data_IF_633229586326
#
_entry.id   IF_633229586326
#
_cell.length_a   1.000
_cell.length_b   1.000
_cell.length_c   1.000
_cell.angle_alpha   90.00
_cell.angle_beta   90.00
_cell.angle_gamma   90.00
#
_symmetry.space_group_name_H-M   'P 1'
#
loop_
_entity.id
_entity.type
_entity.pdbx_description
1 polymer ?
#
# COMPACT_ATOMS: atom_id res chain seq x y z
N UNK A 1 -18.54 -5.11 -28.70
CA UNK A 1 -19.07 -5.84 -27.27
C UNK A 1 -18.40 -4.96 -26.32
N UNK A 2 -18.88 -3.68 -25.91
CA UNK A 2 -17.96 -3.00 -24.34
C UNK A 2 -17.70 -3.85 -23.54
N UNK A 3 -16.49 -4.37 -23.23
CA UNK A 3 -15.95 -5.40 -22.53
C UNK A 3 -16.21 -4.62 -21.02
N UNK A 4 -16.24 -3.21 -21.12
CA UNK A 4 -16.58 -2.41 -19.92
C UNK A 4 -17.80 -2.87 -18.68
N UNK A 5 -18.51 -3.19 -19.52
CA UNK A 5 -20.02 -2.85 -18.60
C UNK A 5 -20.18 -3.65 -17.90
N UNK A 6 -19.37 -5.11 -17.08
CA UNK A 6 -19.71 -5.61 -16.03
C UNK A 6 -18.21 -5.60 -14.84
N UNK A 7 -17.52 -4.18 -15.29
CA UNK A 7 -16.66 -4.44 -14.15
C UNK A 7 -16.74 -4.31 -13.07
N UNK A 8 -16.65 -4.74 -11.80
CA UNK A 8 -16.85 -4.59 -10.18
C UNK A 8 -15.88 -3.56 -10.11
N UNK A 9 -16.60 -2.76 -8.97
CA UNK A 9 -15.81 -1.72 -8.37
C UNK A 9 -15.04 -0.57 -9.18
N UNK A 10 -15.66 -0.27 -10.62
CA UNK A 10 -14.95 0.44 -11.75
C UNK A 10 -14.44 1.55 -11.08
N UNK A 11 -15.45 2.46 -10.05
CA UNK A 11 -14.76 3.44 -9.78
C UNK A 11 -13.68 3.68 -8.96
N UNK A 12 -13.49 2.45 -8.15
CA UNK A 12 -12.38 2.02 -7.01
C UNK A 12 -11.16 1.56 -7.85
N UNK A 13 -10.98 0.74 -8.73
CA UNK A 13 -10.53 0.65 -9.85
C UNK A 13 -9.98 1.82 -10.53
N UNK A 14 -10.58 3.19 -11.30
CA UNK A 14 -10.06 4.36 -12.00
C UNK A 14 -8.95 5.28 -10.48
N UNK A 15 -9.79 5.33 -9.52
CA UNK A 15 -9.16 6.14 -8.82
C UNK A 15 -7.71 4.88 -8.36
N UNK A 16 -7.50 4.12 -7.87
CA UNK A 16 -6.25 3.26 -7.36
C UNK A 16 -5.56 3.27 -8.64
N UNK A 17 -6.14 3.23 -9.69
CA UNK A 17 -5.62 3.21 -11.03
C UNK A 17 -4.52 4.35 -11.21
N UNK A 18 -4.97 5.28 -10.92
CA UNK A 18 -4.84 7.05 -11.17
C UNK A 18 -3.70 7.20 -10.20
N UNK A 19 -4.11 6.36 -8.97
CA UNK A 19 -2.83 7.04 -7.77
C UNK A 19 -1.23 6.14 -8.67
N UNK A 20 -1.52 4.74 -9.10
CA UNK A 20 -0.88 4.33 -9.75
C UNK A 20 0.58 5.06 -10.66
N UNK A 21 -0.24 5.46 -11.67
CA UNK A 21 0.17 6.56 -12.71
C UNK A 21 0.82 7.98 -12.05
N UNK A 22 0.25 8.18 -11.01
CA UNK A 22 0.61 9.83 -10.81
C UNK A 22 1.59 9.33 -10.02
N UNK A 23 2.28 8.19 -8.84
CA UNK A 23 2.99 7.80 -8.21
C UNK A 23 4.58 7.24 -9.50
N UNK A 24 3.90 6.73 -10.37
CA UNK A 24 5.34 6.65 -11.20
C UNK A 24 5.79 8.30 -12.05
N UNK A 25 4.47 9.00 -12.47
CA UNK A 25 4.64 10.54 -12.83
C UNK A 25 5.74 11.17 -11.84
N UNK A 26 5.75 11.27 -10.27
CA UNK A 26 6.28 11.24 -9.39
C UNK A 26 7.43 10.69 -9.29
N UNK A 27 8.35 9.92 -9.97
CA UNK A 27 9.48 8.78 -9.68
C UNK A 27 9.24 8.11 -8.31
N UNK A 28 8.10 7.50 -7.86
CA UNK A 28 8.36 7.30 -6.37
C UNK A 28 7.94 5.39 -6.41
N UNK A 29 7.95 4.87 -7.83
CA UNK A 29 7.84 3.42 -8.06
C UNK A 29 8.72 2.61 -7.76
N UNK A 30 9.94 2.96 -7.74
CA UNK A 30 10.64 1.69 -8.07
C UNK A 30 11.00 0.85 -8.66
N UNK A 31 11.33 0.81 -9.80
CA UNK A 31 10.72 -0.16 -10.78
C UNK A 31 9.88 -0.93 -10.71
N UNK A 32 9.17 -2.09 -10.48
CA UNK A 32 8.06 -3.13 -10.14
C UNK A 32 7.65 -3.80 -9.33
N UNK A 33 8.67 -3.34 -7.88
CA UNK A 33 8.11 -4.02 -6.44
C UNK A 33 7.21 -3.28 -5.79
N UNK A 34 6.36 -2.29 -5.94
CA UNK A 34 5.93 -1.57 -5.05
C UNK A 34 4.24 -2.32 -5.28
N UNK A 35 3.46 -1.47 -4.49
CA UNK A 35 1.98 -2.37 -4.35
C UNK A 35 0.78 -1.25 -3.60
N UNK A 36 -0.29 -1.14 -4.54
CA UNK A 36 -1.35 -0.72 -3.70
C UNK A 36 -2.61 -1.36 -4.02
N UNK A 37 -3.17 -1.20 -2.89
CA UNK A 37 -4.36 -2.19 -2.65
C UNK A 37 -5.74 -0.91 -1.83
N UNK A 38 -6.82 -1.84 -2.14
CA UNK A 38 -8.15 -1.06 -1.73
C UNK A 38 -8.84 -2.27 -1.46
N UNK A 39 -9.41 -1.83 -0.38
CA UNK A 39 -10.43 -3.01 0.41
C UNK A 39 -11.82 -2.54 -0.29
N UNK A 40 -12.99 -3.86 -1.05
CA UNK A 40 -13.78 -3.85 -1.45
C UNK A 40 -15.23 -4.18 -0.53
N UNK A 41 -14.72 -5.07 0.73
CA UNK A 41 -15.34 -5.73 1.49
C UNK A 41 -15.58 -5.36 3.01
N UNK A 42 -16.32 -4.86 3.89
CA UNK A 42 -15.96 -4.13 5.13
C UNK A 42 -14.98 -5.55 5.92
N UNK A 43 -14.78 -6.92 5.82
CA UNK A 43 -14.42 -7.26 6.70
C UNK A 43 -12.83 -7.65 5.92
N UNK A 44 -12.37 -6.80 5.01
CA UNK A 44 -10.90 -7.08 4.30
C UNK A 44 -10.42 -7.92 3.67
N UNK A 45 -11.43 -8.37 3.32
CA UNK A 45 -10.61 -10.30 3.12
C UNK A 45 -10.53 -10.04 1.18
N UNK A 46 -11.54 -8.99 0.79
CA UNK A 46 -11.61 -8.90 -0.52
C UNK A 46 -10.90 -7.61 -0.71
N UNK A 47 -9.86 -7.62 -1.96
CA UNK A 47 -9.50 -6.39 -2.66
C UNK A 47 -8.70 -6.12 -3.77
N UNK A 48 -8.75 -5.02 -4.50
CA UNK A 48 -8.33 -4.60 -5.61
C UNK A 48 -6.78 -4.41 -5.48
N UNK A 49 -5.84 -4.81 -6.19
CA UNK A 49 -4.11 -4.74 -6.30
C UNK A 49 -3.28 -4.96 -7.50
N UNK A 50 -2.02 -4.50 -7.64
CA UNK A 50 -1.98 -4.50 -8.84
C UNK A 50 -1.02 -6.26 -9.49
N UNK A 51 -1.50 -6.36 -10.37
CA UNK A 51 -0.58 -7.75 -10.95
C UNK A 51 1.19 -7.55 -10.33
N UNK A 52 2.01 -8.81 -10.08
CA UNK A 52 3.11 -8.62 -9.99
C UNK A 52 4.17 -8.83 -11.61
N UNK A 53 5.37 -7.57 -11.03
CA UNK A 53 6.10 -7.47 -12.15
C UNK A 53 5.35 -6.46 -12.92
N UNK A 54 4.24 -5.88 -12.90
CA UNK A 54 4.04 -4.50 -13.45
C UNK A 54 4.29 -3.31 -13.31
N UNK A 55 5.10 -3.03 -14.04
CA UNK A 55 5.42 -1.09 -13.43
C UNK A 55 4.10 -0.03 -13.62
N UNK A 56 4.32 0.43 -12.48
CA UNK A 56 3.08 0.74 -12.42
C UNK A 56 2.76 2.07 -13.51
N UNK A 57 3.72 2.86 -14.13
CA UNK A 57 3.09 3.57 -15.31
C UNK A 57 2.28 2.57 -16.27
N UNK A 58 2.21 1.52 -16.02
CA UNK A 58 1.15 0.63 -17.08
C UNK A 58 -0.21 0.24 -16.74
N UNK A 59 -0.27 0.70 -15.33
CA UNK A 59 -1.13 -0.19 -14.72
C UNK A 59 -2.68 0.46 -15.52
N UNK A 60 -3.87 0.13 -15.67
CA UNK A 60 -5.02 0.69 -16.01
C UNK A 60 -6.21 -0.11 -14.71
N UNK A 61 -7.62 0.43 -14.94
CA UNK A 61 -8.17 0.25 -14.35
C UNK A 61 -8.57 -1.33 -14.10
N UNK A 62 -8.66 -1.78 -15.82
CA UNK A 62 -8.89 -2.94 -16.21
C UNK A 62 -7.63 -3.67 -15.74
N UNK A 63 -6.16 -3.49 -15.72
CA UNK A 63 -5.08 -4.61 -15.28
C UNK A 63 -5.33 -4.84 -13.56
N UNK A 64 -5.75 -4.28 -12.87
CA UNK A 64 -6.57 -4.05 -11.66
C UNK A 64 -6.89 -5.75 -11.39
N UNK A 65 -6.37 -6.49 -10.43
CA UNK A 65 -6.87 -7.91 -9.99
C UNK A 65 -7.56 -7.56 -8.72
N UNK A 66 -8.54 -8.36 -8.63
CA UNK A 66 -9.90 -8.23 -7.47
C UNK A 66 -9.14 -9.90 -6.94
N UNK A 67 -9.10 -9.64 -5.46
CA UNK A 67 -8.49 -10.76 -4.77
C UNK A 67 -9.37 -11.24 -3.59
N UNK A 68 -9.52 -12.65 -3.19
CA UNK A 68 -9.69 -13.11 -1.80
C UNK A 68 -8.85 -13.70 -0.81
N UNK A 69 -8.56 -12.69 0.15
CA UNK A 69 -6.98 -13.19 1.24
C UNK A 69 -7.49 -14.29 1.48
N UNK A 70 -8.54 -15.14 1.65
CA UNK A 70 -9.20 -16.42 2.40
C UNK A 70 -8.86 -17.28 0.96
N UNK A 71 -8.70 -16.88 -0.12
CA UNK A 71 -8.76 -18.08 -1.24
C UNK A 71 -7.27 -18.28 -1.56
N UNK A 72 -6.49 -19.59 -1.10
CA UNK A 72 -4.99 -19.06 -1.67
C UNK A 72 -4.98 -20.20 -2.91
N UNK A 73 -5.72 -20.00 -3.93
CA UNK A 73 -5.64 -20.37 -5.46
C UNK A 73 -5.31 -19.08 -5.82
N UNK A 74 -5.86 -18.04 -5.25
CA UNK A 74 -5.23 -16.79 -6.13
C UNK A 74 -4.09 -16.37 -6.70
N UNK A 75 -3.06 -17.35 -5.72
CA UNK A 75 -1.66 -17.62 -5.86
C UNK A 75 -1.28 -18.27 -7.19
N UNK A 76 -2.41 -19.06 -7.84
CA UNK A 76 -1.62 -20.13 -8.84
C UNK A 76 -2.60 -19.31 -10.03
N UNK A 77 -2.95 -17.82 -9.90
CA UNK A 77 -3.23 -17.29 -11.10
C UNK A 77 -2.08 -17.01 -12.19
N UNK A 78 -2.71 -16.71 -13.25
CA UNK A 78 -1.28 -15.59 -14.20
C UNK A 78 -1.15 -14.48 -13.93
N UNK A 79 -1.89 -14.16 -13.18
CA UNK A 79 -2.12 -12.35 -12.70
C UNK A 79 -1.91 -12.50 -11.28
N UNK A 80 -1.60 -13.38 -10.74
CA UNK A 80 -1.45 -13.20 -8.90
C UNK A 80 -0.43 -11.87 -8.54
N UNK A 81 -0.78 -11.08 -7.95
CA UNK A 81 -0.02 -10.13 -6.76
C UNK A 81 1.48 -11.00 -6.38
N UNK A 82 2.04 -10.49 -6.11
CA UNK A 82 3.44 -10.26 -5.12
C UNK A 82 2.96 -11.09 -3.80
N UNK A 83 3.39 -12.19 -3.73
CA UNK A 83 3.08 -13.06 -2.63
C UNK A 83 3.12 -11.66 -1.25
N UNK A 84 4.64 -10.93 -1.57
CA UNK A 84 4.94 -10.50 0.28
C UNK A 84 3.61 -9.45 0.21
N UNK A 85 2.92 -8.50 -1.17
CA UNK A 85 2.11 -7.90 -1.61
C UNK A 85 1.00 -8.22 -0.74
N UNK A 86 0.69 -9.80 -0.91
CA UNK A 86 -0.58 -10.56 -0.72
C UNK A 86 -0.54 -10.72 0.70
N UNK A 87 -0.08 -11.02 1.85
CA UNK A 87 0.74 -10.80 3.06
C UNK A 87 0.17 -10.02 3.89
N UNK A 88 1.13 -8.85 3.57
CA UNK A 88 1.16 -7.81 4.43
C UNK A 88 0.21 -6.87 4.20
N UNK A 89 -0.37 -6.72 2.91
CA UNK A 89 -1.76 -5.84 2.85
C UNK A 89 -3.17 -6.97 2.79
N UNK A 90 -3.32 -8.04 3.23
CA UNK A 90 -4.04 -9.22 3.42
C UNK A 90 -4.38 -8.78 5.08
N UNK A 91 -3.04 -9.15 5.86
CA UNK A 91 -2.84 -8.94 7.39
C UNK A 91 -4.05 -7.38 7.94
N UNK A 92 -3.02 -6.22 7.42
CA UNK A 92 -3.48 -5.22 7.20
C UNK A 92 -4.75 -4.99 6.68
N UNK A 93 -5.09 -4.83 6.22
CA UNK A 93 -6.91 -5.27 5.76
C UNK A 93 -8.05 -5.52 6.92
N UNK A 94 -7.40 -6.86 6.94
CA UNK A 94 -8.09 -7.88 7.82
C UNK A 94 -8.00 -7.06 9.74
N UNK A 95 -7.29 -6.60 9.97
CA UNK A 95 -6.68 -6.20 11.22
C UNK A 95 -7.11 -4.88 11.40
N UNK A 96 -7.09 -3.94 10.35
CA UNK A 96 -7.18 -2.91 10.67
C UNK A 96 -8.04 -2.37 9.71
N UNK A 97 -9.81 -2.17 9.95
CA UNK A 97 -10.85 -1.78 9.27
C UNK A 97 -10.86 -0.04 8.91
N UNK A 98 -10.00 0.62 9.57
CA UNK A 98 -9.71 1.74 9.28
C UNK A 98 -8.75 2.18 8.01
N UNK A 99 -8.31 0.60 7.39
CA UNK A 99 -6.90 0.90 6.38
C UNK A 99 -7.54 0.51 5.25
N UNK A 100 -8.79 0.99 4.72
CA UNK A 100 -9.29 0.68 3.42
C UNK A 100 -8.55 0.32 2.18
N UNK A 101 -7.22 1.80 2.17
CA UNK A 101 -6.71 1.55 1.20
C UNK A 101 -4.76 1.53 1.72
N UNK A 102 -4.44 1.21 1.48
CA UNK A 102 -2.88 0.49 1.95
C UNK A 102 -2.01 0.86 0.49
N UNK A 103 -1.19 1.76 0.73
CA UNK A 103 -0.26 2.17 -0.47
C UNK A 103 1.85 1.99 -0.29
N UNK A 104 2.09 0.93 -0.41
CA UNK A 104 3.38 0.70 -0.02
C UNK A 104 4.77 1.08 -1.48
N UNK A 105 5.51 2.18 -1.34
CA UNK A 105 6.83 2.62 -1.98
C UNK A 105 7.87 2.11 -0.95
N UNK A 106 8.72 2.22 -1.89
CA UNK A 106 10.50 2.26 -1.88
C UNK A 106 10.79 3.54 -2.53
N UNK A 107 10.23 4.64 -2.19
CA UNK A 107 10.54 5.88 -2.75
C UNK A 107 11.92 6.58 -1.95
N UNK A 108 12.53 7.21 -2.48
CA UNK A 108 13.97 7.54 -2.88
C UNK A 108 14.41 8.45 -1.02
N UNK A 109 13.66 9.21 -0.81
CA UNK A 109 13.59 10.11 0.40
C UNK A 109 13.10 9.40 1.98
N UNK A 110 11.80 8.45 1.67
CA UNK A 110 11.76 7.89 2.57
C UNK A 110 12.24 6.96 2.88
N UNK A 111 12.77 6.09 1.63
CA UNK A 111 13.88 5.07 2.15
C UNK A 111 15.19 5.32 2.91
N UNK A 112 15.39 6.23 2.21
CA UNK A 112 16.99 6.89 3.30
C UNK A 112 16.42 7.60 4.50
N UNK A 113 15.50 7.68 5.07
CA UNK A 113 14.94 7.98 6.48
C UNK A 113 14.80 6.50 7.24
N UNK A 114 13.74 5.98 6.24
CA UNK A 114 13.68 3.97 6.92
C UNK A 114 15.38 3.95 7.15
N UNK A 115 16.32 3.81 6.42
CA UNK A 115 17.81 3.70 6.41
C UNK A 115 18.70 4.02 7.40
N UNK A 116 17.84 5.02 8.25
CA UNK A 116 18.43 5.67 9.31
C UNK A 116 18.64 4.96 10.59
N UNK A 117 19.89 5.50 11.78
CA UNK A 117 19.97 4.69 13.06
C UNK A 117 18.50 4.85 13.76
N UNK A 118 18.16 6.73 13.41
CA UNK A 118 16.83 7.21 13.56
C UNK A 118 15.60 7.27 12.95
N UNK A 119 14.74 6.34 12.04
CA UNK A 119 14.18 6.47 11.19
C UNK A 119 12.77 7.00 11.42
N UNK A 120 12.92 8.03 12.26
CA UNK A 120 11.53 9.01 13.08
C UNK A 120 11.98 10.29 12.12
N UNK A 121 10.12 10.43 11.62
CA UNK A 121 10.14 11.98 10.61
C UNK A 121 10.06 12.81 11.53
N UNK A 122 10.52 14.02 12.20
CA UNK A 122 10.81 14.89 12.99
C UNK A 122 9.57 16.05 12.33
N UNK A 123 8.85 16.20 13.19
CA UNK A 123 7.83 17.70 13.15
C UNK A 123 8.94 19.19 12.80
N UNK A 124 9.58 19.22 11.74
CA UNK A 124 10.32 20.67 11.26
C UNK A 124 10.06 21.45 10.65
N UNK A 125 9.10 20.95 9.97
CA UNK A 125 8.11 21.73 8.72
C UNK A 125 6.90 21.80 8.56
N UNK A 126 6.07 22.51 7.85
CA UNK A 126 4.59 22.09 7.33
C UNK A 126 4.13 20.82 7.00
N UNK A 127 5.28 20.44 6.12
CA UNK A 127 4.56 19.54 5.45
C UNK A 127 5.01 17.91 6.66
N UNK A 128 6.09 17.98 7.05
CA UNK A 128 5.98 17.03 7.90
C UNK A 128 5.53 17.48 9.13
N UNK A 129 4.80 18.12 9.85
CA UNK A 129 3.98 18.51 10.81
C UNK A 129 2.60 17.62 10.80
N UNK A 130 2.28 17.18 9.33
CA UNK A 130 1.11 16.98 9.17
C UNK A 130 1.22 15.28 9.31
N UNK A 131 2.67 14.56 9.78
CA UNK A 131 2.51 13.50 10.31
C UNK A 131 3.08 13.05 11.95
N UNK A 132 3.02 14.31 12.45
CA UNK A 132 3.22 14.27 13.76
C UNK A 132 2.31 13.86 14.74
N UNK A 133 2.76 12.73 15.88
CA UNK A 133 2.10 11.83 16.31
C UNK A 133 0.83 11.09 15.30
N UNK A 134 1.36 10.84 14.10
CA UNK A 134 0.35 9.74 13.36
C UNK A 134 1.74 8.99 12.78
N UNK A 135 3.02 8.72 12.79
CA UNK A 135 4.08 7.62 12.31
C UNK A 135 4.57 6.88 13.30
N UNK A 136 4.35 5.64 13.06
CA UNK A 136 5.22 4.46 13.84
C UNK A 136 6.02 3.91 12.48
N UNK A 137 7.66 3.80 13.48
CA UNK A 137 8.57 2.82 12.91
C UNK A 137 8.10 1.70 12.74
N UNK A 138 8.62 0.43 12.06
CA UNK A 138 9.13 -0.41 11.99
C UNK A 138 10.16 -1.02 11.87
N UNK A 139 11.31 -1.30 12.52
CA UNK A 139 12.68 -1.34 12.96
C UNK A 139 12.86 -2.93 12.36
N UNK A 140 12.00 -3.61 12.62
CA UNK A 140 12.01 -5.38 12.53
C UNK A 140 12.15 -5.45 10.67
N UNK A 141 13.37 -5.41 9.90
CA UNK A 141 13.56 -6.21 8.66
C UNK A 141 13.63 -7.52 8.26
N UNK A 142 12.55 -8.42 8.16
CA UNK A 142 12.55 -10.00 7.91
C UNK A 142 13.36 -10.47 6.49
N UNK A 143 13.63 -9.20 5.83
CA UNK A 143 13.87 -9.30 4.01
C UNK A 143 12.65 -9.85 3.75
N UNK A 144 11.99 -10.73 2.94
CA UNK A 144 10.73 -10.67 2.53
C UNK A 144 9.72 -10.80 3.42
N UNK A 145 8.48 -10.18 3.43
CA UNK A 145 7.72 -9.84 4.04
C UNK A 145 6.64 -11.09 3.78
N UNK A 146 6.53 -11.83 4.93
CA UNK A 146 5.60 -12.99 5.06
C UNK A 146 4.18 -12.92 6.67
N UNK A 147 3.93 -13.60 6.71
CA UNK A 147 2.91 -13.88 7.54
C UNK A 147 3.04 -12.83 9.20
N UNK A 148 4.21 -13.27 9.54
CA UNK A 148 4.57 -12.66 10.36
C UNK A 148 4.75 -11.01 10.36
N UNK A 149 5.18 -10.66 9.36
CA UNK A 149 5.66 -9.20 9.08
C UNK A 149 4.48 -8.49 8.83
N UNK A 150 2.88 -9.09 8.39
CA UNK A 150 1.70 -8.58 8.78
C UNK A 150 1.06 -8.43 9.27
N UNK A 151 1.24 -9.63 10.57
CA UNK A 151 0.46 -9.54 11.43
C UNK A 151 1.30 -7.92 12.60
N UNK A 152 2.50 -7.95 12.57
CA UNK A 152 3.55 -6.80 12.93
C UNK A 152 2.48 -5.64 12.84
N UNK A 153 2.90 -5.35 11.55
CA UNK A 153 2.86 -4.07 10.85
C UNK A 153 1.02 -4.07 11.09
N UNK A 154 0.13 -4.96 11.05
CA UNK A 154 -1.53 -4.60 11.55
C UNK A 154 -1.42 -4.33 13.09
N UNK A 155 -0.28 -4.56 14.04
CA UNK A 155 -0.41 -4.70 15.35
C UNK A 155 -0.13 -3.23 15.55
N UNK A 156 0.94 -2.51 14.69
CA UNK A 156 1.57 -1.15 15.07
C UNK A 156 0.56 0.02 14.09
N UNK A 157 -0.25 -0.75 13.25
CA UNK A 157 -1.39 0.35 13.06
C UNK A 157 -2.81 0.05 13.21
N UNK A 158 -2.51 -0.78 14.69
CA UNK A 158 -4.11 -0.67 15.17
C UNK A 158 -4.81 0.82 16.04
N UNK A 159 -3.74 1.51 15.79
CA UNK A 159 -4.42 2.64 16.59
C UNK A 159 -4.92 4.28 15.36
N UNK A 160 -6.53 4.13 14.76
CA UNK A 160 -6.97 4.84 13.84
C UNK A 160 -5.65 5.51 13.62
N UNK A 161 -5.50 6.97 14.31
CA UNK A 161 -4.57 7.67 14.46
C UNK A 161 -2.94 7.61 14.13
N UNK A 162 -3.12 6.37 13.59
CA UNK A 162 -1.34 6.48 13.07
C UNK A 162 -1.73 5.87 12.12
N UNK A 163 -1.56 6.76 10.62
CA UNK A 163 -1.66 6.26 9.23
C UNK A 163 -0.80 6.10 8.40
N UNK A 164 0.60 6.23 8.91
CA UNK A 164 2.15 6.38 8.36
C UNK A 164 2.95 5.36 9.33
N UNK A 165 3.62 4.24 7.98
CA UNK A 165 4.92 3.56 8.55
C UNK A 165 6.24 3.82 8.35
N UNK A 166 7.04 3.87 9.09
CA UNK A 166 8.08 4.01 8.24
C UNK A 166 8.56 2.43 8.44
N UNK A 167 9.52 1.96 7.38
CA UNK A 167 9.35 0.47 7.26
C UNK A 167 11.32 0.53 7.61
N UNK A 168 12.02 -0.10 8.30
CA UNK A 168 12.97 0.53 8.43
C UNK A 168 13.85 -0.68 7.44
N UNK A 169 14.79 0.13 6.39
CA UNK A 169 15.60 -0.54 5.80
C UNK A 169 14.73 -0.90 4.51
N UNK A 170 13.75 -0.78 4.61
CA UNK A 170 12.82 -1.04 3.69
C UNK A 170 11.87 0.16 2.69
N UNK A 171 11.21 0.84 3.14
CA UNK A 171 10.52 2.08 2.57
C UNK A 171 9.36 2.55 3.11
N UNK A 172 8.28 2.86 2.79
CA UNK A 172 7.02 3.59 3.24
C UNK A 172 5.79 2.80 2.96
N UNK A 173 5.50 2.93 3.97
CA UNK A 173 3.09 2.18 3.79
C UNK A 173 2.65 3.48 4.20
N UNK A 174 1.46 3.52 3.67
CA UNK A 174 0.30 4.82 3.99
C UNK A 174 -1.01 3.92 4.25
N UNK A 175 -1.80 4.22 4.95
CA UNK A 175 -2.82 3.88 5.04
C UNK A 175 -3.82 5.02 4.97
N UNK A 176 -5.18 4.40 4.73
CA UNK A 176 -6.54 5.55 4.96
C UNK A 176 -7.66 5.07 4.30
N UNK A 177 -8.77 6.14 4.18
CA UNK A 177 -10.32 5.76 4.16
C UNK A 177 -10.13 5.72 2.25
N UNK A 178 -9.81 6.61 1.69
CA UNK A 178 -9.75 6.77 0.07
C UNK A 178 -8.91 7.00 -0.25
N UNK A 179 -8.38 6.55 -1.56
CA UNK A 179 -7.54 6.66 -2.20
C UNK A 179 -6.64 8.04 -2.57
N UNK A 180 -7.80 8.55 -3.01
CA UNK A 180 -6.88 10.18 -2.92
C UNK A 180 -6.45 10.21 -1.53
N UNK A 181 -7.22 10.05 -0.01
CA UNK A 181 -6.69 10.66 1.20
C UNK A 181 -5.15 9.50 1.47
N UNK A 182 -5.31 8.76 1.02
CA UNK A 182 -3.91 7.84 1.22
C UNK A 182 -2.81 8.43 0.22
N UNK A 183 -3.15 8.69 -1.27
CA UNK A 183 -2.45 9.30 -2.06
C UNK A 183 -1.73 10.45 -1.65
N UNK A 184 -2.49 11.13 -0.72
CA UNK A 184 -1.94 12.78 -0.31
C UNK A 184 -0.93 12.85 0.21
N UNK A 185 -1.03 11.78 1.47
CA UNK A 185 -0.11 11.09 2.63
C UNK A 185 1.31 10.76 1.75
N UNK A 186 1.18 9.96 1.20
CA UNK A 186 2.00 9.59 0.33
C UNK A 186 2.58 10.67 -0.72
N UNK A 187 2.21 11.51 -1.38
CA UNK A 187 2.98 12.72 -2.31
C UNK A 187 3.84 13.44 -0.77
N UNK A 188 2.68 13.91 0.11
CA UNK A 188 3.73 14.78 0.82
C UNK A 188 4.42 14.27 2.51
N UNK A 189 5.28 12.51 2.35
CA UNK A 189 6.08 12.19 2.80
C UNK A 189 7.11 12.15 2.24
N UNK A 190 7.23 11.56 1.02
CA UNK A 190 8.43 11.90 0.13
C UNK A 190 8.75 13.12 0.16
#
# INVERSE_FOLDING_TARGET
>A
MNQHANMSHLSERLDLAAAFRWTARLNLHEAVANHFSLAVNPEGTRFLINPNGRHFSRITATSLVEIDANDPTTMSRPDAPDPTAWGLHGAIHRACPHAVCVMHVHSIHATVLASLADSRLPAIDQNSAMFHNRVVVDDHYGGMAFEEEGARCATLLADPKITTMVMGNHGVLMIGRTVAETFNRLYYFE
#
